data_IF_558830506498
#
_entry.id   IF_558830506498
#
_cell.length_a   1.000
_cell.length_b   1.000
_cell.length_c   1.000
_cell.angle_alpha   90.00
_cell.angle_beta   90.00
_cell.angle_gamma   90.00
#
_symmetry.space_group_name_H-M   'P 1'
#
loop_
_entity.id
_entity.type
_entity.pdbx_description
1 polymer ?
#
# COMPACT_ATOMS: atom_id res chain seq x y z
N UNK A 1 10.88 -26.29 21.12
CA UNK A 1 10.18 -26.53 19.65
C UNK A 1 10.63 -25.17 18.89
N UNK A 2 11.54 -25.21 17.44
CA UNK A 2 11.33 -23.80 16.88
C UNK A 2 10.46 -24.22 15.95
N UNK A 3 9.51 -23.25 15.75
CA UNK A 3 8.52 -23.30 14.53
C UNK A 3 8.60 -24.55 13.71
N UNK A 4 9.66 -24.62 13.12
CA UNK A 4 10.48 -25.06 11.75
C UNK A 4 10.36 -26.95 12.11
N UNK A 5 9.95 -27.14 13.18
CA UNK A 5 9.93 -28.48 13.80
C UNK A 5 8.63 -29.33 12.99
N UNK A 6 9.00 -30.23 11.68
CA UNK A 6 8.12 -30.48 11.05
C UNK A 6 7.37 -30.36 9.58
N UNK A 7 8.38 -29.26 9.58
CA UNK A 7 7.80 -28.09 8.33
C UNK A 7 8.61 -29.00 7.34
N UNK A 8 7.76 -28.85 5.81
CA UNK A 8 8.57 -29.77 4.40
C UNK A 8 9.26 -28.66 4.06
N UNK A 9 10.37 -28.87 3.16
CA UNK A 9 11.19 -27.92 2.23
C UNK A 9 9.49 -27.23 1.39
N UNK A 10 9.25 -27.71 1.17
CA UNK A 10 7.95 -27.03 -0.04
C UNK A 10 7.16 -25.99 1.22
N UNK A 11 6.89 -26.05 2.20
CA UNK A 11 6.30 -25.32 2.88
C UNK A 11 7.07 -24.38 3.78
N UNK A 12 8.06 -24.81 3.85
CA UNK A 12 9.40 -23.47 4.09
C UNK A 12 9.74 -22.30 2.95
N UNK A 13 9.75 -23.05 1.83
CA UNK A 13 9.74 -22.28 0.44
C UNK A 13 8.54 -21.45 0.17
N UNK A 14 7.38 -22.41 0.28
CA UNK A 14 6.11 -21.23 0.39
C UNK A 14 6.15 -20.05 1.68
N UNK A 15 6.37 -20.17 2.53
CA UNK A 15 6.58 -18.92 3.81
C UNK A 15 7.31 -17.92 3.46
N UNK A 16 8.86 -18.31 2.87
CA UNK A 16 9.88 -17.38 2.37
C UNK A 16 9.40 -16.35 1.75
N UNK A 17 8.11 -17.49 0.68
CA UNK A 17 8.45 -16.98 -0.76
C UNK A 17 7.15 -15.58 -0.60
N UNK A 18 5.82 -16.15 0.67
CA UNK A 18 5.31 -15.25 1.12
C UNK A 18 5.47 -14.33 1.53
N UNK A 19 6.43 -14.40 2.67
CA UNK A 19 7.31 -13.37 3.79
C UNK A 19 8.03 -12.13 2.53
N UNK A 20 8.26 -12.62 1.66
CA UNK A 20 9.52 -12.03 0.50
C UNK A 20 8.42 -10.96 -0.29
N UNK A 21 7.40 -11.77 -0.60
CA UNK A 21 6.60 -10.52 -0.99
C UNK A 21 5.70 -9.75 -0.13
N UNK A 22 5.66 -9.84 0.85
CA UNK A 22 4.77 -9.07 1.96
C UNK A 22 5.97 -7.78 2.15
N UNK A 23 7.13 -8.16 2.03
CA UNK A 23 8.11 -7.04 2.63
C UNK A 23 8.05 -6.40 1.43
N UNK A 24 8.24 -6.95 -0.18
CA UNK A 24 8.31 -6.37 -1.14
C UNK A 24 6.95 -4.93 -1.63
N UNK A 25 6.07 -5.91 -1.23
CA UNK A 25 4.72 -5.37 -1.49
C UNK A 25 4.24 -4.06 -1.07
N UNK A 26 5.30 -4.10 0.71
CA UNK A 26 4.85 -3.09 1.60
C UNK A 26 6.15 -1.98 1.23
N UNK A 27 7.63 -2.15 0.06
CA UNK A 27 7.80 -1.06 0.09
C UNK A 27 7.32 -0.31 -1.06
N UNK A 28 6.22 -0.82 -2.51
CA UNK A 28 5.71 0.05 -3.02
C UNK A 28 4.82 0.99 -2.24
N UNK A 29 4.09 0.03 -1.32
CA UNK A 29 2.78 0.97 -0.60
C UNK A 29 3.54 2.00 0.04
N UNK A 30 4.56 2.26 0.67
CA UNK A 30 4.81 3.50 0.67
C UNK A 30 5.59 4.17 -0.07
N UNK A 31 5.65 3.89 -1.52
CA UNK A 31 6.20 4.84 -2.81
C UNK A 31 4.72 4.87 -3.09
N UNK A 32 3.44 4.55 -2.88
CA UNK A 32 2.31 4.96 -3.45
C UNK A 32 2.00 5.68 -2.40
N UNK A 33 1.89 5.88 -0.81
CA UNK A 33 1.57 6.98 -0.40
C UNK A 33 2.48 8.10 -0.17
N UNK A 34 3.92 7.85 0.19
CA UNK A 34 4.86 8.87 0.70
C UNK A 34 5.18 9.58 -0.23
N UNK A 35 5.64 9.37 -1.34
CA UNK A 35 6.34 9.75 -3.04
C UNK A 35 5.92 10.84 -3.42
N UNK A 36 4.64 10.51 -3.95
CA UNK A 36 3.84 11.61 -4.42
C UNK A 36 3.25 12.74 -3.60
N UNK A 37 3.38 12.32 -2.37
CA UNK A 37 3.01 13.93 -1.70
C UNK A 37 3.91 14.61 -1.24
N UNK A 38 5.04 13.98 -0.62
CA UNK A 38 6.48 14.39 -1.49
C UNK A 38 7.34 15.32 -2.24
N UNK A 39 6.63 15.14 -3.39
CA UNK A 39 6.77 15.38 -5.02
C UNK A 39 6.09 16.76 -5.12
N UNK A 40 4.51 16.33 -4.57
CA UNK A 40 3.68 17.62 -4.81
C UNK A 40 4.06 18.80 -4.18
N UNK A 41 4.46 18.70 -2.96
CA UNK A 41 5.12 19.67 -2.34
C UNK A 41 6.86 20.05 -2.25
N UNK A 42 7.68 19.39 -3.31
CA UNK A 42 8.81 19.94 -4.00
C UNK A 42 8.54 20.66 -4.87
N UNK A 43 7.91 19.99 -6.04
CA UNK A 43 7.42 20.34 -7.03
C UNK A 43 7.07 21.26 -7.82
N UNK A 44 5.66 22.18 -6.62
CA UNK A 44 4.84 23.67 -6.67
C UNK A 44 5.34 24.28 -5.56
N UNK A 45 5.12 25.52 -6.27
CA UNK A 45 5.52 27.08 -5.44
C UNK A 45 3.67 27.35 -4.84
N UNK A 46 3.18 27.14 -4.49
CA UNK A 46 1.92 27.96 -3.93
C UNK A 46 1.58 29.52 -3.95
N UNK A 47 0.59 29.71 -4.62
CA UNK A 47 0.02 30.89 -4.66
C UNK A 47 -0.31 31.32 -3.41
N UNK A 48 -0.75 32.71 -3.12
CA UNK A 48 -1.65 33.25 -1.78
C UNK A 48 -2.96 33.33 -2.35
N UNK A 49 -3.59 32.30 -0.94
CA UNK A 49 -4.68 31.91 -0.96
C UNK A 49 -5.06 30.01 -1.42
N UNK A 50 -4.26 29.64 -1.39
CA UNK A 50 -4.46 28.18 -1.71
C UNK A 50 -4.47 28.03 -0.60
N UNK A 51 -4.85 26.82 -0.33
CA UNK A 51 -5.24 25.99 0.74
C UNK A 51 -3.70 25.21 1.63
N UNK A 52 -2.37 25.12 0.64
CA UNK A 52 -1.41 24.25 0.88
C UNK A 52 -0.62 25.15 1.38
N UNK A 53 0.21 24.96 2.49
CA UNK A 53 1.35 25.95 2.72
C UNK A 53 2.77 25.02 2.99
N UNK A 54 3.01 24.27 3.42
CA UNK A 54 4.69 23.28 3.46
C UNK A 54 4.08 21.57 3.30
N UNK A 55 5.07 20.90 3.17
CA UNK A 55 5.60 19.03 3.73
C UNK A 55 5.17 19.46 5.27
N UNK A 56 6.39 20.18 6.40
CA UNK A 56 6.38 20.32 7.50
C UNK A 56 4.77 20.66 8.15
N UNK A 57 4.36 22.00 7.21
CA UNK A 57 3.16 22.26 8.45
C UNK A 57 1.92 21.51 8.11
N UNK A 58 1.63 20.69 6.93
CA UNK A 58 0.83 20.28 6.15
C UNK A 58 0.22 19.10 6.51
N UNK A 59 1.41 18.33 6.49
CA UNK A 59 1.41 16.42 6.58
C UNK A 59 2.34 16.21 7.68
N UNK A 60 3.83 16.78 7.55
CA UNK A 60 4.51 15.91 9.18
C UNK A 60 4.11 17.01 10.64
N UNK A 61 3.67 17.82 10.66
CA UNK A 61 2.63 17.85 11.77
C UNK A 61 2.10 17.44 12.22
N UNK A 62 1.39 15.94 11.86
CA UNK A 62 -0.07 15.05 11.92
C UNK A 62 0.97 14.02 13.02
N UNK A 63 1.96 13.55 12.73
CA UNK A 63 2.33 12.81 13.24
C UNK A 63 3.98 12.37 13.00
N UNK A 64 4.78 11.93 14.44
CA UNK A 64 5.90 11.83 14.54
C UNK A 64 6.63 10.58 13.12
N UNK A 65 5.72 9.63 12.76
CA UNK A 65 6.05 8.50 11.77
C UNK A 65 5.58 9.29 10.81
N UNK A 66 6.30 9.75 9.41
CA UNK A 66 6.53 10.31 8.12
C UNK A 66 5.20 9.64 6.82
N UNK A 67 4.97 8.02 7.01
CA UNK A 67 4.07 7.28 6.46
C UNK A 67 3.02 7.29 7.30
N UNK A 68 2.78 7.55 8.99
CA UNK A 68 1.95 7.67 9.57
C UNK A 68 0.71 8.90 8.84
N UNK A 69 1.67 10.34 8.88
CA UNK A 69 1.67 11.74 8.86
C UNK A 69 0.86 11.62 7.37
N UNK A 70 1.46 11.21 6.62
CA UNK A 70 0.73 10.60 4.83
C UNK A 70 -0.36 9.78 4.86
N UNK A 71 -0.86 8.95 5.74
CA UNK A 71 -2.12 8.17 5.68
C UNK A 71 -3.02 9.33 6.34
N UNK A 72 -2.47 10.10 7.32
CA UNK A 72 -3.83 11.10 8.14
C UNK A 72 -3.49 12.27 7.26
N UNK A 73 -2.76 12.65 6.35
CA UNK A 73 -2.95 13.91 5.33
C UNK A 73 -3.68 13.18 4.08
N UNK A 74 -3.79 11.95 3.42
CA UNK A 74 -4.77 11.45 2.55
C UNK A 74 -6.31 11.24 2.79
N UNK A 75 -6.35 10.63 4.23
CA UNK A 75 -7.93 10.77 4.89
C UNK A 75 -8.42 12.13 5.07
N UNK A 76 -7.90 13.00 5.83
CA UNK A 76 -8.24 14.05 6.79
C UNK A 76 -8.42 15.24 5.94
N UNK A 77 -7.08 15.40 5.35
CA UNK A 77 -7.30 16.95 4.62
C UNK A 77 -7.75 16.20 2.96
N UNK A 78 -7.25 15.47 2.09
CA UNK A 78 -7.33 14.96 0.67
C UNK A 78 -8.42 14.61 0.76
N UNK A 79 -8.83 13.93 1.46
CA UNK A 79 -10.41 12.71 1.50
C UNK A 79 -10.19 11.85 0.16
N UNK A 80 -9.12 11.31 0.70
CA UNK A 80 -9.12 10.14 -0.97
C UNK A 80 -9.27 9.10 -0.16
N UNK A 81 -8.90 8.29 1.28
CA UNK A 81 -9.02 7.53 1.89
C UNK A 81 -10.01 7.49 3.34
N UNK A 82 -10.59 5.91 3.42
CA UNK A 82 -11.77 6.43 4.90
C UNK A 82 -10.57 5.44 5.87
N UNK A 83 -11.19 6.13 7.25
CA UNK A 83 -10.61 5.31 8.18
C UNK A 83 -10.51 3.75 8.36
N UNK A 84 -10.99 2.85 7.13
CA UNK A 84 -11.11 1.56 7.34
C UNK A 84 -10.01 1.31 6.47
N UNK A 85 -9.76 2.24 5.53
CA UNK A 85 -9.07 1.94 4.49
C UNK A 85 -7.47 2.25 5.36
N UNK A 86 -6.87 3.19 6.14
CA UNK A 86 -5.94 3.55 7.09
C UNK A 86 -5.76 2.54 7.59
N UNK A 87 -6.75 1.96 9.09
CA UNK A 87 -6.94 0.82 9.85
C UNK A 87 -6.20 -0.18 8.74
N UNK A 88 -6.96 -0.90 7.79
CA UNK A 88 -6.07 -1.73 6.54
C UNK A 88 -4.47 -1.78 6.14
N UNK A 89 -4.36 -0.67 5.88
CA UNK A 89 -2.97 -0.12 5.80
C UNK A 89 -2.11 -0.75 6.60
N UNK A 90 -2.43 0.28 8.10
CA UNK A 90 -1.95 -0.12 9.16
C UNK A 90 -1.88 -1.75 9.55
N UNK A 91 -2.90 -2.37 9.62
CA UNK A 91 -2.55 -3.68 9.62
C UNK A 91 -1.91 -4.51 9.03
N UNK A 92 -1.58 -4.30 7.69
CA UNK A 92 -0.85 -4.86 6.52
C UNK A 92 0.79 -4.37 7.29
N UNK A 93 0.72 -2.90 7.34
CA UNK A 93 2.22 -2.62 8.27
C UNK A 93 2.60 -3.45 9.84
N UNK A 94 1.70 -3.43 10.45
CA UNK A 94 1.70 -4.79 11.42
C UNK A 94 2.45 -6.17 11.05
N UNK A 95 1.89 -6.65 9.91
CA UNK A 95 1.72 -7.78 9.64
C UNK A 95 3.46 -7.86 8.92
N UNK A 96 3.62 -6.78 8.37
CA UNK A 96 4.53 -6.89 7.51
C UNK A 96 6.24 -6.73 8.58
N UNK A 97 5.78 -6.05 9.67
CA UNK A 97 7.02 -5.51 10.77
C UNK A 97 6.98 -7.02 11.60
N UNK A 98 5.95 -7.73 12.01
CA UNK A 98 6.15 -9.14 12.31
C UNK A 98 6.77 -10.27 11.65
N UNK A 99 6.73 -10.16 10.17
CA UNK A 99 7.63 -11.08 8.79
C UNK A 99 8.66 -10.43 9.29
N UNK A 100 9.41 -9.31 9.27
CA UNK A 100 10.67 -8.68 9.60
C UNK A 100 11.45 -9.26 10.29
N UNK A 101 10.83 -9.17 11.73
CA UNK A 101 11.39 -8.99 13.22
C UNK A 101 11.46 -10.57 13.60
N UNK A 102 9.89 -11.43 13.30
CA UNK A 102 10.21 -12.82 13.82
C UNK A 102 9.77 -14.16 12.85
N UNK A 103 10.26 -13.87 11.36
CA UNK A 103 10.00 -14.47 10.50
C UNK A 103 10.71 -16.47 11.26
N UNK A 104 11.91 -16.36 11.90
CA UNK A 104 11.95 -17.42 12.17
C UNK A 104 10.72 -18.54 12.75
N UNK A 105 10.15 -17.81 13.81
CA UNK A 105 9.48 -18.45 14.74
C UNK A 105 8.00 -18.58 13.78
N UNK A 106 7.54 -17.63 12.49
CA UNK A 106 6.46 -17.45 12.06
C UNK A 106 6.71 -18.81 10.13
N UNK A 107 7.61 -19.16 10.00
CA UNK A 107 8.17 -20.05 9.24
C UNK A 107 6.97 -21.31 9.48
N UNK A 108 7.16 -22.02 10.28
CA UNK A 108 6.08 -23.17 10.18
C UNK A 108 4.07 -22.66 10.26
N UNK A 109 4.17 -21.56 10.45
CA UNK A 109 2.43 -21.13 11.20
C UNK A 109 2.42 -20.19 10.18
N UNK A 110 2.59 -19.88 8.95
CA UNK A 110 2.12 -19.04 7.85
C UNK A 110 1.53 -19.51 7.05
N UNK A 111 -0.02 -19.60 6.95
CA UNK A 111 -1.12 -20.02 6.29
C UNK A 111 -1.12 -19.04 5.11
N UNK A 112 -0.82 -18.67 4.24
CA UNK A 112 -1.19 -17.13 3.28
C UNK A 112 -3.11 -16.95 3.03
N UNK A 113 -3.69 -18.21 3.54
CA UNK A 113 -5.06 -18.26 2.93
C UNK A 113 -5.58 -17.05 4.41
N UNK A 114 -5.08 -17.32 5.84
CA UNK A 114 -5.67 -16.57 6.93
C UNK A 114 -5.30 -14.94 6.36
N UNK A 115 -4.26 -14.60 5.61
CA UNK A 115 -4.09 -12.96 5.05
C UNK A 115 -4.74 -12.73 3.99
N UNK A 116 -4.94 -13.71 3.16
CA UNK A 116 -5.63 -12.97 1.90
C UNK A 116 -6.93 -11.92 1.84
N UNK A 117 -7.47 -11.78 2.90
CA UNK A 117 -8.73 -10.43 3.36
C UNK A 117 -8.04 -9.44 3.82
N UNK A 118 -6.91 -9.32 4.19
CA UNK A 118 -5.94 -8.22 4.35
C UNK A 118 -5.48 -7.70 3.64
N UNK A 119 -4.78 -8.46 2.54
CA UNK A 119 -4.15 -8.07 1.55
C UNK A 119 -5.29 -7.67 0.57
N UNK A 120 -6.72 -8.31 0.31
CA UNK A 120 -8.12 -8.19 -0.68
C UNK A 120 -7.92 -6.64 -0.18
N UNK A 121 -8.12 -6.17 1.03
CA UNK A 121 -8.95 -4.82 1.39
C UNK A 121 -7.47 -3.87 1.21
N UNK A 122 -6.36 -4.24 1.58
CA UNK A 122 -5.17 -3.16 1.11
C UNK A 122 -5.25 -2.83 -0.07
N UNK A 123 -5.46 -4.13 -1.17
CA UNK A 123 -5.66 -4.04 -3.05
C UNK A 123 -6.54 -2.85 -3.09
N UNK A 124 -7.93 -3.04 -2.55
CA UNK A 124 -8.85 -1.68 -2.56
C UNK A 124 -8.68 -0.48 -2.29
N UNK A 125 -7.89 -0.11 -1.02
CA UNK A 125 -7.47 0.98 -0.65
C UNK A 125 -6.27 1.53 -1.40
N UNK A 126 -5.36 1.07 -1.65
CA UNK A 126 -4.16 1.28 -2.51
C UNK A 126 -4.79 1.89 -4.42
N UNK A 127 -5.82 1.02 -4.70
CA UNK A 127 -6.59 1.17 -5.90
C UNK A 127 -7.04 2.64 -5.64
N UNK A 128 -7.71 3.08 -4.42
CA UNK A 128 -8.53 4.25 -4.32
C UNK A 128 -7.09 5.17 -4.75
N UNK A 129 -6.58 5.13 -3.45
CA UNK A 129 -5.27 6.32 -3.96
C UNK A 129 -4.64 6.83 -4.95
N UNK A 130 -4.26 5.48 -5.93
CA UNK A 130 -3.30 5.21 -7.15
C UNK A 130 -4.44 5.98 -7.89
N UNK A 131 -5.35 5.73 -8.17
CA UNK A 131 -6.85 6.47 -8.91
C UNK A 131 -6.77 7.80 -9.14
N UNK A 132 -7.14 8.22 -7.74
CA UNK A 132 -6.94 9.10 -7.27
C UNK A 132 -6.21 10.19 -7.45
N UNK A 133 -4.39 10.08 -7.36
CA UNK A 133 -3.34 10.44 -7.79
C UNK A 133 -3.34 10.77 -8.89
N UNK A 134 -3.88 9.75 -10.09
CA UNK A 134 -4.02 9.82 -11.31
C UNK A 134 -5.04 10.65 -12.40
N UNK A 135 -5.95 10.84 -11.53
CA UNK A 135 -6.62 11.37 -11.48
C UNK A 135 -6.30 13.29 -10.97
N UNK A 136 -5.93 13.26 -9.89
CA UNK A 136 -5.31 14.98 -9.90
C UNK A 136 -4.19 15.17 -10.85
N UNK A 137 -3.41 14.32 -11.49
CA UNK A 137 -2.40 14.65 -12.10
C UNK A 137 -3.08 14.91 -13.55
N UNK A 138 -3.49 14.50 -14.13
CA UNK A 138 -3.98 14.41 -15.69
C UNK A 138 -5.56 14.21 -15.91
N UNK A 139 -6.14 14.41 -14.65
CA UNK A 139 -7.89 14.09 -14.77
C UNK A 139 -8.43 15.62 -15.14
N UNK A 140 -7.49 16.89 -14.86
CA UNK A 140 -7.91 18.38 -15.75
C UNK A 140 -7.24 18.62 -17.09
N UNK A 141 -6.41 17.73 -17.20
CA UNK A 141 -6.14 17.83 -18.65
C UNK A 141 -7.12 17.76 -19.94
N UNK A 142 -6.87 18.92 -20.65
CA UNK A 142 -7.89 19.07 -22.09
C UNK A 142 -7.16 18.18 -22.93
N UNK A 143 -6.36 17.59 -23.04
CA UNK A 143 -5.72 16.71 -23.67
C UNK A 143 -6.38 15.04 -23.50
N UNK A 144 -7.17 14.73 -22.07
CA UNK A 144 -7.60 13.72 -21.93
C UNK A 144 -9.05 13.82 -21.18
N UNK A 145 -9.84 15.29 -21.66
CA UNK A 145 -11.25 15.41 -21.30
C UNK A 145 -11.61 15.38 -22.64
N UNK A 146 -13.28 14.67 -22.80
CA UNK A 146 -13.89 14.55 -23.40
C UNK A 146 -13.12 12.86 -23.96
N UNK A 147 -13.00 12.03 -23.63
CA UNK A 147 -12.06 11.00 -24.50
C UNK A 147 -12.76 9.67 -24.06
N UNK A 148 -13.83 9.91 -22.81
CA UNK A 148 -15.01 8.82 -23.08
C UNK A 148 -14.51 8.23 -21.61
N UNK A 149 -12.78 8.41 -20.73
CA UNK A 149 -12.42 7.93 -20.04
C UNK A 149 -13.80 7.22 -18.83
N UNK A 150 -13.17 6.01 -18.71
CA UNK A 150 -13.69 5.59 -17.13
C UNK A 150 -12.63 5.90 -16.00
N UNK A 151 -12.66 7.26 -16.01
CA UNK A 151 -11.98 7.37 -14.20
C UNK A 151 -11.48 6.41 -13.58
N UNK A 152 -12.71 5.99 -13.20
CA UNK A 152 -12.86 5.53 -12.03
C UNK A 152 -12.19 3.92 -12.13
N UNK A 153 -11.76 3.26 -13.23
CA UNK A 153 -10.73 2.24 -13.73
C UNK A 153 -9.42 2.36 -13.79
N UNK A 154 -8.77 3.79 -13.43
CA UNK A 154 -7.58 4.49 -13.95
C UNK A 154 -6.53 3.80 -12.99
N UNK A 155 -5.63 3.53 -13.02
CA UNK A 155 -3.95 2.93 -11.91
C UNK A 155 -2.90 3.51 -12.43
N UNK A 156 -1.89 4.05 -11.75
CA UNK A 156 -0.65 4.00 -11.73
C UNK A 156 -0.14 3.08 -12.31
N UNK A 157 1.76 3.05 -12.42
CA UNK A 157 2.11 2.21 -12.28
C UNK A 157 3.01 0.97 -11.30
N UNK A 158 3.28 2.48 -10.10
CA UNK A 158 3.36 1.66 -9.12
C UNK A 158 2.26 0.92 -8.12
N UNK A 159 1.28 1.06 -8.37
CA UNK A 159 -0.26 0.24 -8.11
C UNK A 159 -0.04 -1.19 -8.89
N UNK A 160 0.09 -1.23 -10.33
CA UNK A 160 0.07 -1.96 -10.89
C UNK A 160 1.35 -3.18 -10.65
N UNK A 161 2.62 -2.55 -9.94
CA UNK A 161 3.72 -3.51 -9.81
C UNK A 161 3.06 -3.98 -8.34
N UNK A 162 2.03 -3.58 -7.46
CA UNK A 162 1.97 -4.02 -6.40
C UNK A 162 0.89 -4.97 -6.17
N UNK A 163 -0.39 -4.35 -7.36
CA UNK A 163 -1.85 -5.58 -7.89
C UNK A 163 -0.67 -7.02 -8.20
N UNK A 164 0.60 -7.05 -9.27
CA UNK A 164 1.20 -8.44 -9.54
C UNK A 164 1.74 -9.23 -8.72
N UNK A 165 2.20 -8.27 -7.20
CA UNK A 165 2.66 -9.16 -6.36
C UNK A 165 1.56 -9.77 -5.62
N UNK A 166 0.64 -9.58 -5.32
CA UNK A 166 -0.53 -9.47 -4.49
C UNK A 166 -1.04 -10.75 -5.78
N UNK A 167 -1.42 -10.67 -6.91
CA UNK A 167 -1.73 -12.04 -7.72
C UNK A 167 -0.59 -12.73 -7.45
N UNK A 168 0.36 -12.88 -7.11
CA UNK A 168 1.16 -14.16 -6.89
C UNK A 168 1.49 -14.28 -6.01
N UNK A 169 1.14 -13.67 -5.02
CA UNK A 169 0.13 -14.18 -3.69
C UNK A 169 -0.85 -14.94 -3.61
N UNK A 170 -1.76 -14.65 -4.61
CA UNK A 170 -2.77 -15.57 -4.58
C UNK A 170 -2.77 -17.02 -5.29
N UNK A 171 -1.25 -17.23 -6.05
CA UNK A 171 -1.27 -18.34 -6.18
C UNK A 171 -0.67 -19.47 -5.54
N UNK A 172 -0.15 -18.82 -4.18
CA UNK A 172 0.85 -19.71 -3.63
C UNK A 172 0.01 -20.57 -3.03
N UNK A 173 -1.42 -20.41 -2.86
CA UNK A 173 -2.50 -21.43 -1.99
C UNK A 173 -1.65 -22.84 -2.73
N UNK A 174 -1.79 -23.79 -0.87
CA UNK A 174 -1.60 -24.69 -1.23
C UNK A 174 -3.03 -25.69 -1.03
N UNK A 175 -3.01 -26.96 -1.70
CA UNK A 175 -3.45 -28.02 -1.95
C UNK A 175 -3.36 -28.63 -0.76
N UNK A 176 -4.47 -28.23 0.49
CA UNK A 176 -4.45 -29.36 1.79
C UNK A 176 -4.51 -30.62 1.09
N UNK A 177 -3.87 -31.51 1.34
CA UNK A 177 -3.92 -32.91 1.24
C UNK A 177 -5.21 -32.92 2.51
#
# INVERSE_FOLDING_TARGET
>A
MTATEGATEEELTRALTYAGFVLVAFELVKDIIVNPIKAFYQDTTFDEGMPFKSYEEDVLSRHKNQFEACLLYLRDFMEAIDSEDVLTIQALRKHRNDLAHDLPNMLGNIDVEDHLPLLQKTDKALFKLSNYRTYIEIGSDPAFQNKGIDWDTIKGPEYELFEEIINKVKTLRGVRK
#
